data_IF_647253657112
#
_entry.id   IF_647253657112
#
_cell.length_a   1.000
_cell.length_b   1.000
_cell.length_c   1.000
_cell.angle_alpha   90.00
_cell.angle_beta   90.00
_cell.angle_gamma   90.00
#
_symmetry.space_group_name_H-M   'P 1'
#
loop_
_entity.id
_entity.type
_entity.pdbx_description
1 polymer ?
#
# COMPACT_ATOMS: atom_id res chain seq x y z
N UNK A 1 6.38 7.29 4.49
CA UNK A 1 7.10 6.64 3.93
C UNK A 1 6.30 5.82 3.17
N UNK A 2 7.12 5.71 1.94
CA UNK A 2 6.52 4.98 0.15
C UNK A 2 6.42 3.23 0.29
N UNK A 3 5.71 2.73 -0.52
CA UNK A 3 4.99 1.33 -0.45
C UNK A 3 6.09 0.81 -0.63
N UNK A 4 7.26 0.65 -1.24
CA UNK A 4 8.35 0.01 -1.50
C UNK A 4 8.97 -0.02 -0.32
N UNK A 5 9.24 1.09 0.67
CA UNK A 5 9.60 1.11 2.08
C UNK A 5 9.18 -0.16 3.35
N UNK A 6 7.62 0.31 3.07
CA UNK A 6 7.16 -0.53 3.76
C UNK A 6 6.94 -1.68 3.35
N UNK A 7 7.29 -2.49 2.17
CA UNK A 7 7.15 -3.95 1.75
C UNK A 7 8.76 -4.23 1.80
N UNK A 8 9.46 -3.72 1.67
CA UNK A 8 11.51 -3.97 2.12
C UNK A 8 11.08 -3.86 3.86
N UNK A 9 10.52 -3.17 4.99
CA UNK A 9 10.24 -3.19 6.59
C UNK A 9 9.36 -4.50 6.56
N UNK A 10 8.34 -5.24 5.86
CA UNK A 10 7.31 -6.39 6.33
C UNK A 10 8.64 -7.82 5.76
N UNK A 11 9.47 -7.56 4.75
CA UNK A 11 10.29 -8.60 4.23
C UNK A 11 11.27 -8.75 5.18
N UNK A 12 11.85 -7.97 5.63
CA UNK A 12 12.86 -7.63 6.41
C UNK A 12 12.13 -7.86 8.35
N UNK A 13 10.91 -8.14 8.56
CA UNK A 13 10.50 -8.33 9.57
C UNK A 13 10.24 -10.07 9.77
N UNK A 14 9.82 -10.20 8.55
CA UNK A 14 9.16 -11.50 8.09
C UNK A 14 10.74 -12.45 8.37
N UNK A 15 11.74 -12.15 7.62
CA UNK A 15 13.03 -12.88 7.91
C UNK A 15 13.58 -12.52 9.30
N UNK A 16 13.53 -11.82 9.60
CA UNK A 16 14.01 -11.71 11.10
C UNK A 16 13.19 -12.56 12.22
N UNK A 17 11.66 -12.63 12.17
CA UNK A 17 11.00 -13.67 12.86
C UNK A 17 11.51 -14.95 12.67
N UNK A 18 11.47 -15.75 10.80
CA UNK A 18 11.97 -16.60 10.73
C UNK A 18 13.37 -17.39 11.30
N UNK A 19 14.27 -16.30 11.59
CA UNK A 19 15.84 -16.24 12.00
C UNK A 19 15.90 -16.56 13.46
N UNK A 20 14.81 -15.37 13.93
CA UNK A 20 14.61 -15.56 15.81
C UNK A 20 13.94 -17.00 16.38
N UNK A 21 12.74 -17.42 15.66
CA UNK A 21 11.95 -18.58 16.36
C UNK A 21 12.11 -19.68 15.31
N UNK A 22 13.11 -20.06 14.55
CA UNK A 22 13.34 -20.77 13.29
C UNK A 22 11.85 -21.22 12.33
N UNK A 23 12.36 -21.49 11.29
CA UNK A 23 11.22 -22.19 10.05
C UNK A 23 10.58 -22.74 11.24
N UNK A 24 8.87 -23.11 10.84
CA UNK A 24 7.58 -23.91 11.23
C UNK A 24 7.88 -24.55 9.92
N UNK A 25 7.80 -26.13 10.22
CA UNK A 25 7.46 -26.98 9.63
C UNK A 25 6.51 -26.36 8.02
N UNK A 26 6.46 -27.21 6.77
CA UNK A 26 5.69 -26.38 5.81
C UNK A 26 4.20 -26.76 6.25
N UNK A 27 3.40 -25.73 6.04
CA UNK A 27 1.84 -25.99 6.39
C UNK A 27 1.13 -25.89 4.84
N UNK A 28 0.23 -26.44 4.22
CA UNK A 28 -0.38 -26.74 3.22
C UNK A 28 -1.02 -24.61 3.08
N UNK A 29 -1.32 -24.47 2.33
CA UNK A 29 -1.92 -23.45 1.89
C UNK A 29 -3.19 -22.67 1.92
N UNK A 30 -3.97 -22.12 3.03
CA UNK A 30 -5.08 -21.99 2.87
C UNK A 30 -5.37 -20.73 2.53
N UNK A 31 -6.22 -20.79 1.13
CA UNK A 31 -7.23 -19.59 0.24
C UNK A 31 -8.32 -19.08 1.38
N UNK A 32 -8.84 -19.47 2.63
CA UNK A 32 -10.07 -18.68 3.19
C UNK A 32 -9.14 -18.03 4.37
N UNK A 33 -8.16 -18.87 4.90
CA UNK A 33 -6.82 -18.06 5.76
C UNK A 33 -6.52 -16.37 5.28
N UNK A 34 -6.05 -16.87 4.11
CA UNK A 34 -5.57 -15.98 3.02
C UNK A 34 -6.61 -14.74 2.78
N UNK A 35 -8.13 -15.21 2.50
CA UNK A 35 -8.86 -14.21 2.33
C UNK A 35 -9.17 -13.35 2.97
N UNK A 36 -9.60 -13.90 4.24
CA UNK A 36 -10.15 -13.52 5.84
C UNK A 36 -8.82 -12.54 6.16
N UNK A 37 -7.51 -12.55 6.45
CA UNK A 37 -6.54 -11.96 6.69
C UNK A 37 -6.74 -10.40 5.84
N UNK A 38 -6.92 -10.98 4.26
CA UNK A 38 -7.00 -9.98 3.78
C UNK A 38 -8.38 -8.75 3.77
N UNK A 39 -9.65 -9.39 3.92
CA UNK A 39 -10.60 -9.07 3.95
C UNK A 39 -10.45 -7.91 5.08
N UNK A 40 -9.82 -8.42 6.19
CA UNK A 40 -10.39 -7.90 7.50
C UNK A 40 -9.18 -6.78 7.29
N UNK A 41 -8.01 -6.95 7.13
CA UNK A 41 -6.98 -5.65 6.68
C UNK A 41 -7.00 -4.55 5.39
N UNK A 42 -7.89 -4.90 4.61
CA UNK A 42 -8.42 -4.23 3.86
C UNK A 42 -9.71 -3.57 4.47
N UNK A 43 -10.83 -3.85 5.22
CA UNK A 43 -11.69 -3.38 6.24
C UNK A 43 -10.75 -2.36 7.10
N UNK A 44 -10.23 -2.55 7.71
CA UNK A 44 -9.18 -1.94 8.85
C UNK A 44 -8.62 -0.57 8.07
N UNK A 45 -7.63 -0.91 7.34
CA UNK A 45 -7.47 -0.11 5.75
C UNK A 45 -8.17 1.49 5.44
N UNK A 46 -9.38 0.92 5.01
CA UNK A 46 -10.88 1.21 4.45
C UNK A 46 -11.26 2.53 5.37
N UNK A 47 -11.34 1.76 7.00
CA UNK A 47 -11.96 2.40 8.21
C UNK A 47 -10.93 3.39 8.41
N UNK A 48 -9.28 3.27 8.72
CA UNK A 48 -8.33 4.24 8.59
C UNK A 48 -8.14 5.29 7.88
N UNK A 49 -8.55 5.21 6.75
CA UNK A 49 -8.76 6.14 5.47
C UNK A 49 -9.70 7.38 5.71
N UNK A 50 -11.20 6.54 5.98
CA UNK A 50 -12.06 7.10 6.24
C UNK A 50 -11.73 8.26 7.48
N UNK A 51 -11.34 7.85 8.68
CA UNK A 51 -11.36 8.26 9.56
C UNK A 51 -10.10 9.39 9.46
N UNK A 52 -9.03 9.33 8.92
CA UNK A 52 -8.06 10.33 8.78
C UNK A 52 -8.76 11.51 7.67
N UNK A 53 -9.32 11.06 6.86
CA UNK A 53 -9.94 12.43 6.04
C UNK A 53 -11.17 12.68 6.89
N UNK A 54 -11.59 12.05 7.91
CA UNK A 54 -12.52 13.24 8.74
C UNK A 54 -11.94 13.93 9.61
N UNK A 55 -10.66 13.69 10.25
CA UNK A 55 -10.01 14.28 10.73
C UNK A 55 -8.88 15.16 10.32
N UNK A 56 -8.80 15.16 8.81
CA UNK A 56 -8.01 16.41 8.27
C UNK A 56 -9.33 17.02 7.15
N UNK A 57 -10.25 17.34 7.68
CA UNK A 57 -11.54 18.34 6.86
C UNK A 57 -11.29 19.25 7.51
N UNK A 58 -10.62 19.35 8.95
CA UNK A 58 -10.08 20.44 9.50
C UNK A 58 -8.69 21.35 9.01
N UNK A 59 -8.32 20.61 8.86
CA UNK A 59 -7.08 21.27 7.88
C UNK A 59 -6.75 21.04 6.26
N UNK A 60 -7.10 22.28 5.49
CA UNK A 60 -6.86 21.88 3.73
C UNK A 60 -6.33 20.71 3.50
N UNK A 61 -6.58 19.74 2.67
CA UNK A 61 -5.71 19.13 1.94
C UNK A 61 -5.21 19.47 0.91
N UNK A 62 -3.66 18.86 1.09
CA UNK A 62 -2.85 18.90 -0.39
C UNK A 62 -3.74 17.98 -1.22
N UNK A 63 -5.15 18.39 -1.53
CA UNK A 63 -5.97 17.76 -2.84
C UNK A 63 -5.15 18.40 -4.15
N UNK A 64 -4.30 17.32 -4.77
CA UNK A 64 -4.07 17.93 -6.56
C UNK A 64 -5.33 18.24 -7.12
N UNK A 65 -5.06 19.54 -6.86
CA UNK A 65 -6.22 20.12 -7.76
C UNK A 65 -6.26 19.83 -9.06
N UNK A 66 -7.64 18.72 -9.61
CA UNK A 66 -7.91 18.42 -10.58
C UNK A 66 -7.87 16.98 -11.10
N UNK A 67 -7.54 15.91 -10.50
CA UNK A 67 -7.43 14.81 -10.82
C UNK A 67 -9.02 13.87 -10.36
N UNK A 68 -9.43 13.60 -11.71
CA UNK A 68 -10.67 12.78 -11.61
C UNK A 68 -11.08 11.84 -10.53
N UNK A 69 -12.39 12.53 -10.02
CA UNK A 69 -12.75 11.44 -8.88
C UNK A 69 -13.00 9.82 -8.93
N UNK A 70 -13.42 9.27 -10.29
CA UNK A 70 -13.08 8.14 -10.51
C UNK A 70 -10.93 7.76 -10.72
N UNK A 71 -10.60 8.81 -10.81
CA UNK A 71 -8.93 7.98 -10.56
C UNK A 71 -8.29 7.90 -8.96
N UNK A 72 -9.47 8.71 -8.02
CA UNK A 72 -9.00 9.18 -7.25
C UNK A 72 -9.54 7.72 -6.49
N UNK A 73 -10.53 7.52 -6.67
CA UNK A 73 -11.40 6.43 -5.95
C UNK A 73 -10.23 5.21 -6.18
N UNK A 74 -10.20 4.93 -7.40
CA UNK A 74 -9.03 3.91 -7.97
C UNK A 74 -7.48 4.20 -7.40
N UNK A 75 -7.26 5.24 -7.40
CA UNK A 75 -5.99 5.15 -6.29
C UNK A 75 -5.70 4.33 -5.24
N UNK A 76 -6.87 4.72 -4.40
CA UNK A 76 -7.18 4.63 -3.05
C UNK A 76 -7.44 2.86 -3.02
N UNK A 77 -8.20 2.33 -3.81
CA UNK A 77 -8.45 1.46 -3.93
C UNK A 77 -7.32 0.63 -4.08
N UNK A 78 -6.64 0.82 -5.06
CA UNK A 78 -4.84 -0.15 -5.77
C UNK A 78 -4.28 0.14 -4.07
N UNK A 79 -4.43 1.26 -3.22
CA UNK A 79 -3.36 1.48 -1.98
C UNK A 79 -3.80 0.43 -0.95
N UNK A 80 -5.24 0.27 -0.94
CA UNK A 80 -5.82 -0.94 0.41
C UNK A 80 -5.62 -2.33 -0.52
N UNK A 81 -5.91 -2.71 -1.72
CA UNK A 81 -5.50 -3.68 -2.32
C UNK A 81 -4.16 -4.15 -2.07
N UNK A 82 -3.09 -3.55 -2.10
CA UNK A 82 -1.46 -3.61 -2.11
C UNK A 82 -1.16 -3.90 -0.70
N UNK A 83 -1.97 -3.33 0.22
CA UNK A 83 -1.79 -3.16 1.70
C UNK A 83 -2.25 -4.62 2.13
N UNK A 84 -3.59 -4.63 1.89
CA UNK A 84 -3.94 -5.96 2.44
C UNK A 84 -3.55 -7.12 1.45
N UNK A 85 -3.14 -7.09 0.70
CA UNK A 85 -2.21 -8.26 -0.44
C UNK A 85 -0.87 -8.60 0.29
N UNK A 86 -0.12 -7.69 0.94
CA UNK A 86 1.16 -7.34 1.59
C UNK A 86 1.53 -8.16 2.60
N UNK A 87 -0.15 -7.60 3.46
CA UNK A 87 -0.17 -8.56 4.78
C UNK A 87 -0.60 -9.80 4.90
N UNK A 88 -1.63 -10.02 3.78
CA UNK A 88 -2.00 -11.41 3.94
C UNK A 88 -1.05 -12.24 3.47
N UNK A 89 -0.05 -12.09 2.78
CA UNK A 89 1.27 -12.59 2.19
C UNK A 89 1.92 -13.09 3.31
N UNK A 90 2.46 -11.90 3.41
CA UNK A 90 3.79 -11.92 4.54
C UNK A 90 3.44 -12.81 6.00
N UNK A 91 1.63 -12.61 6.52
CA UNK A 91 1.13 -13.19 7.44
C UNK A 91 1.50 -14.81 7.00
N UNK A 92 0.88 -15.29 6.07
CA UNK A 92 0.66 -16.86 5.17
C UNK A 92 2.99 -17.12 5.29
N UNK A 93 3.39 -16.19 5.09
CA UNK A 93 4.86 -16.77 4.86
C UNK A 93 5.24 -17.09 6.69
N UNK A 94 5.00 -16.12 7.38
CA UNK A 94 5.24 -16.40 8.62
C UNK A 94 5.11 -17.03 8.82
N UNK A 95 3.73 -17.80 8.96
CA UNK A 95 2.88 -19.39 9.43
C UNK A 95 3.80 -20.80 8.79
N UNK A 96 4.17 -19.71 7.80
CA UNK A 96 5.22 -20.97 6.44
C UNK A 96 3.89 -21.88 5.58
N UNK A 97 2.61 -21.29 5.50
CA UNK A 97 1.75 -21.75 4.44
C UNK A 97 2.30 -21.15 2.98
N UNK A 98 2.75 -19.97 2.83
CA UNK A 98 2.89 -19.64 1.73
C UNK A 98 4.84 -19.39 1.80
N UNK A 99 5.71 -19.66 0.38
CA UNK A 99 7.03 -19.70 0.87
C UNK A 99 7.66 -17.96 0.77
N UNK A 100 8.48 -17.59 1.05
CA UNK A 100 8.73 -15.71 1.63
C UNK A 100 9.16 -15.15 -0.32
N UNK A 101 9.21 -15.66 -0.90
CA UNK A 101 9.50 -15.56 -2.24
C UNK A 101 8.37 -15.12 -3.07
N UNK A 102 7.23 -16.32 -3.06
CA UNK A 102 5.87 -16.03 -3.24
C UNK A 102 5.19 -14.75 -2.70
N UNK A 103 5.23 -14.83 -1.70
CA UNK A 103 4.92 -13.62 -0.74
C UNK A 103 5.08 -12.30 -1.49
N UNK A 104 6.65 -12.35 -1.51
CA UNK A 104 7.11 -10.86 -2.02
C UNK A 104 7.00 -11.04 -3.83
N UNK A 105 6.46 -11.94 -4.19
CA UNK A 105 5.80 -12.10 -5.65
C UNK A 105 4.12 -11.28 -5.91
N UNK A 106 3.70 -11.63 -4.84
CA UNK A 106 2.40 -11.41 -4.70
C UNK A 106 2.17 -9.92 -4.39
N UNK A 107 3.48 -9.61 -3.32
CA UNK A 107 2.93 -7.91 -3.01
C UNK A 107 3.60 -7.57 -4.15
N UNK A 108 4.76 -7.59 -4.69
CA UNK A 108 4.68 -6.51 -6.36
C UNK A 108 3.81 -7.06 -7.25
N UNK A 109 3.08 -7.97 -7.64
CA UNK A 109 1.89 -7.71 -8.21
C UNK A 109 1.30 -6.86 -8.35
N UNK A 110 0.61 -6.77 -6.51
CA UNK A 110 -0.53 -6.10 -6.55
C UNK A 110 -0.37 -4.73 -6.07
N UNK A 111 1.09 -4.39 -6.41
CA UNK A 111 1.49 -3.03 -6.50
C UNK A 111 1.32 -2.44 -8.13
N UNK A 112 1.05 -3.24 -8.96
CA UNK A 112 1.01 -2.84 -10.72
C UNK A 112 -0.32 -1.83 -10.56
N UNK A 113 -1.28 -2.40 -10.23
CA UNK A 113 -2.39 -1.30 -10.32
C UNK A 113 -2.08 0.29 -9.64
N UNK A 114 -1.48 0.00 -8.16
CA UNK A 114 -0.79 1.56 -7.67
C UNK A 114 -0.07 2.47 -8.28
N UNK A 115 0.91 1.60 -8.54
CA UNK A 115 1.98 2.16 -9.92
C UNK A 115 1.57 2.84 -11.06
N UNK A 116 0.55 1.90 -11.44
CA UNK A 116 -0.44 2.66 -12.51
C UNK A 116 -1.05 3.63 -12.44
N UNK A 117 -1.88 4.10 -11.07
CA UNK A 117 -2.64 4.51 -10.57
C UNK A 117 -1.72 6.43 -10.40
N UNK A 118 -0.71 5.87 -9.53
CA UNK A 118 -0.02 7.19 -9.20
C UNK A 118 0.76 7.66 -10.49
N UNK A 119 1.04 6.86 -11.41
CA UNK A 119 1.61 7.48 -12.70
C UNK A 119 0.39 7.92 -13.57
N UNK A 120 -0.88 7.65 -13.54
CA UNK A 120 -1.42 8.24 -13.85
C UNK A 120 -2.21 9.66 -13.29
N UNK A 121 -2.02 10.14 -11.87
CA UNK A 121 -2.45 10.69 -10.96
C UNK A 121 -1.19 12.11 -10.96
N UNK A 122 0.23 11.89 -11.60
CA UNK A 122 1.16 12.74 -11.64
C UNK A 122 0.94 13.77 -12.59
N UNK A 123 0.25 13.25 -13.36
CA UNK A 123 -0.08 14.34 -14.85
C UNK A 123 -1.11 15.25 -14.59
N UNK A 124 -1.89 15.35 -13.18
CA UNK A 124 -2.41 16.50 -12.63
C UNK A 124 -1.76 16.97 -11.89
N UNK A 125 -0.54 16.94 -11.48
CA UNK A 125 0.31 17.29 -10.23
C UNK A 125 0.53 19.19 -11.11
N UNK A 126 0.13 20.39 -10.02
CA UNK A 126 0.01 21.50 -10.82
C UNK A 126 1.60 21.51 -11.03
N UNK A 127 2.22 22.24 -12.13
CA UNK A 127 3.22 22.70 -12.78
C UNK A 127 4.07 23.31 -11.44
N UNK A 128 5.44 23.54 -11.00
CA UNK A 128 5.89 24.24 -9.70
C UNK A 128 5.60 25.58 -10.63
N UNK A 129 5.12 26.29 -9.23
CA UNK A 129 5.24 27.63 -9.35
C UNK A 129 6.38 28.49 -10.34
N UNK A 130 6.62 28.62 -11.16
CA UNK A 130 7.48 29.87 -12.05
C UNK A 130 7.89 30.80 -11.57
N UNK A 131 8.48 31.32 -10.60
CA UNK A 131 8.79 32.08 -9.80
C UNK A 131 8.44 33.62 -11.23
N UNK A 132 7.88 34.51 -10.17
CA UNK A 132 6.88 35.52 -11.59
C UNK A 132 8.57 36.38 -11.35
N UNK A 133 8.62 37.18 -12.77
CA UNK A 133 9.39 37.72 -13.07
C UNK A 133 9.66 39.26 -11.76
N UNK A 134 10.56 39.22 -11.10
CA UNK A 134 11.08 39.63 -10.23
C UNK A 134 11.09 41.26 -11.03
N UNK A 135 10.12 42.28 -10.71
CA UNK A 135 10.54 43.44 -11.15
C UNK A 135 11.60 43.99 -11.20
N UNK A 136 12.30 44.25 -12.11
CA UNK A 136 13.90 44.93 -11.94
C UNK A 136 13.93 46.45 -11.34
N UNK A 137 14.80 46.69 -10.62
CA UNK A 137 15.28 48.03 -9.52
C UNK A 137 14.71 49.08 -10.65
#
# INVERSE_FOLDING_TARGET
MGALAAAGLMHSIALAARWAFGAPAPQPFSWRGFALMWLIFAAISTLSGWWDRRRSAVAEPEEQPGAPRALRIFSDAAGVAWAATAVAAYTMAVDSELPLPWAALATALAFVPMGVAHHLTDRYEPAPATAAPQPAP
#
